data_IF_611999094848
#
_entry.id   IF_611999094848
#
_cell.length_a   1.000
_cell.length_b   1.000
_cell.length_c   1.000
_cell.angle_alpha   90.00
_cell.angle_beta   90.00
_cell.angle_gamma   90.00
#
_symmetry.space_group_name_H-M   'P 1'
#
loop_
_entity.id
_entity.type
_entity.pdbx_description
1 polymer ?
#
# COMPACT_ATOMS: atom_id res chain seq x y z
N UNK A 1 2.28 -17.19 6.27
CA UNK A 1 1.17 -16.86 7.53
C UNK A 1 1.53 -15.40 7.93
N UNK A 2 -0.34 -15.03 7.57
CA UNK A 2 -0.52 -13.48 8.09
C UNK A 2 -0.98 -13.88 9.42
N UNK A 3 -0.83 -12.60 10.36
CA UNK A 3 -1.28 -12.14 11.36
C UNK A 3 -1.79 -10.53 11.03
N UNK A 4 -3.37 -10.77 10.81
CA UNK A 4 -3.88 -9.18 10.82
C UNK A 4 -4.27 -9.22 11.90
N UNK A 5 -3.92 -8.20 12.95
CA UNK A 5 -4.58 -8.38 14.32
C UNK A 5 -6.13 -7.99 14.74
N UNK A 6 -6.89 -8.78 14.75
CA UNK A 6 -8.05 -8.35 15.13
C UNK A 6 -8.69 -8.52 16.53
N UNK A 7 -8.96 -7.34 16.53
CA UNK A 7 -9.97 -7.40 18.00
C UNK A 7 -10.24 -8.49 18.81
N UNK A 8 -9.87 -9.07 19.72
CA UNK A 8 -11.17 -9.25 20.71
C UNK A 8 -10.48 -10.73 21.50
N UNK A 9 -9.57 -11.44 21.18
CA UNK A 9 -8.98 -12.63 21.90
C UNK A 9 -7.67 -12.85 22.87
N UNK A 10 -8.15 -12.82 23.94
CA UNK A 10 -6.67 -12.81 24.93
C UNK A 10 -5.61 -13.64 24.41
N UNK A 11 -5.90 -14.67 23.63
CA UNK A 11 -4.46 -15.54 22.91
C UNK A 11 -3.57 -14.99 21.98
N UNK A 12 -4.56 -14.11 21.28
CA UNK A 12 -3.51 -13.73 20.36
C UNK A 12 -2.67 -12.99 20.94
N UNK A 13 -2.93 -12.04 21.96
CA UNK A 13 -1.48 -11.21 22.77
C UNK A 13 -0.07 -11.93 23.20
N UNK A 14 -0.77 -13.19 23.59
CA UNK A 14 0.12 -14.23 24.20
C UNK A 14 0.69 -14.60 23.14
N UNK A 15 0.22 -14.98 22.19
CA UNK A 15 0.93 -15.66 20.77
C UNK A 15 2.08 -14.69 20.42
N UNK A 16 1.59 -13.61 20.52
CA UNK A 16 2.49 -11.79 19.85
C UNK A 16 3.62 -11.75 21.09
N UNK A 17 3.43 -11.93 21.84
CA UNK A 17 4.60 -11.99 23.28
C UNK A 17 5.22 -12.98 22.93
N UNK A 18 4.85 -14.28 22.72
CA UNK A 18 5.64 -15.47 22.95
C UNK A 18 6.61 -15.48 21.01
N UNK A 19 6.26 -14.76 20.45
CA UNK A 19 6.96 -14.57 19.05
C UNK A 19 6.58 -16.13 18.02
N UNK A 20 4.79 -15.87 18.24
CA UNK A 20 4.68 -16.97 16.88
C UNK A 20 4.23 -16.49 15.49
N UNK A 21 4.08 -15.20 16.45
CA UNK A 21 3.62 -14.19 14.40
C UNK A 21 5.30 -13.75 13.93
N UNK A 22 5.76 -13.82 12.76
CA UNK A 22 6.61 -12.96 12.42
C UNK A 22 6.54 -11.77 11.61
N UNK A 23 5.91 -11.35 11.25
CA UNK A 23 5.15 -9.77 10.78
C UNK A 23 4.20 -9.55 11.92
N UNK A 24 3.54 -8.34 12.02
CA UNK A 24 3.03 -7.97 12.74
C UNK A 24 2.76 -6.53 12.19
N UNK A 25 1.15 -6.40 11.65
CA UNK A 25 1.09 -5.17 10.94
C UNK A 25 -0.24 -4.76 11.30
N UNK A 26 -0.49 -3.16 11.78
CA UNK A 26 -0.96 -2.28 12.87
C UNK A 26 -1.14 -0.93 12.21
N UNK A 27 -2.40 -0.44 12.30
CA UNK A 27 -2.41 1.32 12.31
C UNK A 27 -1.97 1.85 12.78
N UNK A 28 -1.63 3.10 12.51
CA UNK A 28 -0.87 3.96 13.47
C UNK A 28 -1.59 4.45 14.84
N UNK A 29 -2.74 4.50 14.72
CA UNK A 29 -3.04 4.63 15.82
C UNK A 29 -3.00 3.99 16.87
N UNK A 30 -3.25 2.53 16.93
CA UNK A 30 -2.67 1.54 17.97
C UNK A 30 -1.13 2.01 18.46
N UNK A 31 -0.47 2.68 18.19
CA UNK A 31 0.78 2.73 18.30
C UNK A 31 0.47 3.75 19.78
N UNK A 32 -0.40 5.05 19.88
CA UNK A 32 -0.93 5.93 20.46
C UNK A 32 -2.07 5.43 21.01
N UNK A 33 -3.14 5.12 21.05
CA UNK A 33 -4.13 4.75 21.86
C UNK A 33 -4.75 3.52 21.95
N UNK A 34 -3.88 2.41 21.80
CA UNK A 34 -4.21 0.91 22.15
C UNK A 34 -2.93 0.92 23.29
N UNK A 35 -3.29 0.92 24.38
CA UNK A 35 -2.24 0.69 25.97
C UNK A 35 -2.12 -0.43 25.60
N UNK A 36 -3.07 -1.69 24.84
CA UNK A 36 -3.05 -3.29 25.35
C UNK A 36 -1.54 -3.13 24.28
N UNK A 37 -1.51 -2.69 23.08
CA UNK A 37 -0.59 -3.04 21.69
C UNK A 37 0.98 -2.44 22.50
N UNK A 38 0.47 -1.16 22.80
CA UNK A 38 1.66 -1.02 23.81
C UNK A 38 2.67 -1.76 25.27
N UNK A 39 1.64 -2.77 25.77
CA UNK A 39 2.37 -3.29 26.47
C UNK A 39 2.63 -4.37 26.80
N UNK A 40 2.47 -5.04 24.97
CA UNK A 40 2.77 -6.31 24.49
C UNK A 40 4.01 -5.56 23.65
N UNK A 41 4.47 -4.48 23.13
CA UNK A 41 5.98 -3.66 23.00
C UNK A 41 6.89 -3.90 24.00
N UNK A 42 6.00 -3.35 25.28
CA UNK A 42 7.26 -3.69 26.38
C UNK A 42 7.79 -4.49 27.08
N UNK A 43 6.67 -5.81 27.14
CA UNK A 43 7.17 -7.24 27.40
C UNK A 43 8.77 -7.90 26.66
N UNK A 44 9.51 -8.10 27.21
CA UNK A 44 10.98 -8.39 27.14
C UNK A 44 10.99 -9.73 26.02
N UNK A 45 9.66 -10.30 26.01
CA UNK A 45 9.63 -11.90 25.46
C UNK A 45 9.08 -11.56 24.08
N UNK A 46 8.93 -10.30 23.73
CA UNK A 46 8.50 -9.84 22.63
C UNK A 46 9.73 -8.84 21.75
N UNK A 47 9.91 -7.65 22.80
CA UNK A 47 10.93 -6.78 22.50
C UNK A 47 12.53 -7.47 22.16
N UNK A 48 13.23 -8.69 22.70
CA UNK A 48 14.00 -9.02 22.19
C UNK A 48 14.19 -9.89 21.00
N UNK A 49 12.95 -10.40 20.80
CA UNK A 49 12.78 -10.93 19.22
C UNK A 49 12.78 -9.69 18.05
N UNK A 50 12.07 -8.26 18.91
CA UNK A 50 11.61 -7.79 17.03
C UNK A 50 13.33 -6.81 16.42
N UNK A 51 12.96 -7.46 15.32
CA UNK A 51 14.10 -7.18 14.61
C UNK A 51 14.35 -5.94 13.61
N UNK A 52 13.22 -5.15 13.49
CA UNK A 52 13.22 -3.95 12.68
C UNK A 52 11.67 -3.63 12.39
N UNK A 53 11.76 -2.21 12.16
CA UNK A 53 9.97 -1.62 11.75
C UNK A 53 9.60 -0.87 10.93
N UNK A 54 8.79 -1.44 10.00
CA UNK A 54 8.53 -0.65 8.90
C UNK A 54 7.56 0.11 8.56
N UNK A 55 7.46 1.47 8.36
CA UNK A 55 6.53 2.30 8.37
C UNK A 55 6.25 3.00 6.78
N UNK A 56 5.05 1.72 5.95
CA UNK A 56 4.52 2.14 4.96
C UNK A 56 4.04 3.49 4.52
N UNK A 57 3.98 3.88 3.41
CA UNK A 57 3.00 5.04 3.03
C UNK A 57 4.00 6.22 4.20
N UNK A 58 5.06 6.61 4.15
CA UNK A 58 5.61 7.43 5.49
C UNK A 58 5.40 8.81 4.65
N UNK A 59 5.33 9.08 3.40
CA UNK A 59 4.59 10.52 3.42
C UNK A 59 3.61 10.99 3.57
N UNK A 60 2.89 10.25 4.15
CA UNK A 60 1.44 10.75 5.43
C UNK A 60 1.60 11.14 6.29
N UNK A 61 3.24 10.92 7.07
CA UNK A 61 3.36 11.91 8.09
C UNK A 61 3.51 13.64 7.62
N UNK A 62 3.45 13.64 6.41
CA UNK A 62 3.35 15.37 5.60
C UNK A 62 1.98 15.15 5.27
N UNK A 63 2.17 15.15 4.01
CA UNK A 63 0.55 15.13 2.87
C UNK A 63 -0.77 15.06 3.62
N UNK A 64 -0.51 13.43 4.73
CA UNK A 64 -1.85 13.32 5.35
C UNK A 64 -2.06 13.69 6.48
N UNK A 65 -1.27 14.78 7.22
CA UNK A 65 -1.27 14.64 8.64
C UNK A 65 -2.49 15.55 8.90
N UNK A 66 -3.42 15.82 8.18
CA UNK A 66 -4.66 16.53 8.36
C UNK A 66 -5.47 14.94 8.49
N UNK A 67 -5.67 13.97 7.63
CA UNK A 67 -6.49 13.51 7.58
C UNK A 67 -6.25 12.10 8.83
N UNK A 68 -4.72 11.86 8.61
CA UNK A 68 -4.23 10.50 9.74
C UNK A 68 -3.20 11.10 10.64
N UNK A 69 -3.55 12.38 11.65
CA UNK A 69 -2.62 12.59 12.55
C UNK A 69 -1.64 11.78 13.15
N UNK A 70 -2.01 10.70 13.43
CA UNK A 70 -1.33 9.71 14.11
C UNK A 70 0.01 9.26 13.37
N UNK A 71 -0.11 9.47 12.15
CA UNK A 71 1.55 9.66 11.58
C UNK A 71 2.28 10.07 11.94
N UNK A 72 2.23 11.83 12.57
CA UNK A 72 3.06 12.53 13.24
C UNK A 72 3.38 12.17 14.70
N UNK A 73 2.99 10.96 15.42
CA UNK A 73 3.19 10.67 16.33
C UNK A 73 4.33 9.03 16.49
N UNK A 74 4.29 8.63 15.05
CA UNK A 74 4.98 7.24 15.44
C UNK A 74 6.49 7.23 15.15
N UNK A 75 7.32 8.44 15.95
CA UNK A 75 8.46 8.84 16.60
C UNK A 75 8.24 7.99 17.99
N UNK A 76 7.37 8.04 18.64
CA UNK A 76 7.09 7.73 19.51
C UNK A 76 7.34 6.40 19.93
N UNK A 77 7.10 5.37 18.82
CA UNK A 77 7.83 3.84 18.86
C UNK A 77 9.02 3.76 19.21
N UNK A 78 9.96 4.56 19.28
CA UNK A 78 11.49 4.95 19.67
C UNK A 78 11.84 4.66 21.12
N UNK A 79 10.62 5.06 22.07
CA UNK A 79 10.98 5.43 23.36
C UNK A 79 9.56 4.01 23.99
N UNK A 80 9.70 2.98 22.61
CA UNK A 80 8.28 1.98 23.30
C UNK A 80 9.47 0.65 23.12
N UNK A 81 9.98 0.81 21.93
CA UNK A 81 10.98 -0.60 21.37
C UNK A 81 12.57 -0.35 21.61
N UNK A 82 13.89 -1.32 21.86
CA UNK A 82 14.44 -1.29 22.51
C UNK A 82 15.76 -0.44 21.62
N UNK A 83 16.85 0.30 21.92
CA UNK A 83 17.81 0.89 21.35
C UNK A 83 18.08 0.62 20.26
N UNK A 84 18.55 0.56 19.31
CA UNK A 84 19.41 -0.35 18.08
C UNK A 84 18.28 -0.69 16.78
N UNK A 85 16.78 -1.12 17.30
CA UNK A 85 15.77 -1.37 16.00
C UNK A 85 16.07 -0.47 15.01
N UNK A 86 16.42 -0.79 13.80
CA UNK A 86 15.79 -0.28 12.49
C UNK A 86 14.79 0.24 11.87
N UNK A 87 14.31 0.95 11.74
CA UNK A 87 13.09 1.86 11.19
C UNK A 87 13.41 2.22 9.68
N UNK A 88 12.23 1.40 8.74
CA UNK A 88 12.48 1.66 7.61
C UNK A 88 11.74 2.47 7.44
N UNK A 89 11.32 3.42 6.46
CA UNK A 89 10.25 4.28 6.10
C UNK A 89 10.31 4.14 4.47
N UNK A 90 8.93 3.71 4.38
CA UNK A 90 8.91 3.45 2.96
C UNK A 90 7.84 4.60 2.18
N UNK A 91 8.15 4.50 1.10
CA UNK A 91 7.51 5.48 0.33
C UNK A 91 7.38 5.20 -1.40
N UNK A 92 6.43 5.35 -2.37
CA UNK A 92 6.50 5.64 -3.47
C UNK A 92 6.61 7.16 -4.19
N UNK A 93 5.86 7.88 -3.22
CA UNK A 93 6.08 9.32 -3.34
C UNK A 93 6.53 9.99 -2.00
N UNK A 94 8.05 10.51 -2.22
CA UNK A 94 8.62 11.18 -1.17
C UNK A 94 9.11 12.38 -1.66
N UNK A 95 8.69 13.84 -1.88
CA UNK A 95 9.80 14.95 -2.24
C UNK A 95 10.87 15.15 -1.26
N UNK A 96 12.04 16.00 -1.67
CA UNK A 96 13.10 16.23 -0.59
C UNK A 96 12.72 16.63 0.92
N UNK A 97 11.22 17.68 0.89
CA UNK A 97 11.09 18.35 1.85
C UNK A 97 10.54 17.57 3.16
N UNK A 98 9.65 16.47 2.19
CA UNK A 98 8.58 14.92 2.66
C UNK A 98 10.09 14.25 3.84
N UNK A 99 10.73 14.12 2.59
CA UNK A 99 11.89 12.89 3.76
C UNK A 99 12.62 14.12 5.00
N UNK A 100 12.62 15.19 4.77
CA UNK A 100 13.18 15.94 5.91
C UNK A 100 12.05 15.65 7.28
N UNK A 101 11.09 15.86 6.68
CA UNK A 101 10.33 16.18 7.58
C UNK A 101 9.73 14.67 8.65
N UNK A 102 9.56 13.48 7.88
CA UNK A 102 9.57 12.03 7.97
C UNK A 102 10.89 11.64 8.32
N UNK A 103 11.72 12.02 8.06
CA UNK A 103 12.99 12.18 9.48
C UNK A 103 13.07 12.39 10.14
N UNK A 104 12.58 13.78 10.34
CA UNK A 104 12.59 14.03 11.59
C UNK A 104 11.45 13.83 12.63
N UNK A 105 10.93 13.44 12.40
CA UNK A 105 9.53 12.67 13.20
C UNK A 105 9.77 11.31 13.57
N UNK A 106 10.04 10.47 12.34
CA UNK A 106 10.32 9.44 12.80
C UNK A 106 12.02 9.06 13.86
N UNK A 107 12.30 10.35 14.07
CA UNK A 107 14.02 10.34 14.67
C UNK A 107 15.05 9.84 14.13
N UNK A 108 15.30 9.63 12.60
CA UNK A 108 16.39 8.84 11.77
C UNK A 108 17.17 9.63 11.89
N UNK A 109 18.30 8.95 12.62
CA UNK A 109 19.76 9.84 12.21
C UNK A 109 20.33 10.05 10.79
N UNK A 110 20.31 11.46 10.25
CA UNK A 110 21.35 11.61 9.22
C UNK A 110 22.48 10.77 8.74
N UNK A 111 23.24 10.63 9.68
CA UNK A 111 24.75 10.34 9.65
C UNK A 111 24.63 8.41 9.79
N UNK A 112 23.36 8.07 10.28
CA UNK A 112 23.53 6.43 10.03
C UNK A 112 22.61 5.79 9.24
N UNK A 113 22.06 6.52 8.59
CA UNK A 113 20.84 6.37 7.31
C UNK A 113 21.41 6.14 6.54
N UNK A 114 20.90 4.65 5.75
CA UNK A 114 20.61 4.49 4.03
C UNK A 114 19.20 4.44 3.54
N UNK A 115 19.65 5.57 2.04
CA UNK A 115 18.46 5.71 1.49
C UNK A 115 18.57 4.94 -0.56
N UNK A 116 17.16 4.51 -0.15
CA UNK A 116 17.68 3.95 -1.21
C UNK A 116 16.18 4.29 -2.49
N UNK A 117 17.20 4.99 -3.43
CA UNK A 117 16.00 5.48 -4.45
C UNK A 117 16.17 4.58 -5.54
N UNK A 118 14.74 4.35 -6.12
CA UNK A 118 14.78 3.48 -7.73
C UNK A 118 13.64 4.31 -8.41
N UNK A 119 14.06 4.19 -9.82
CA UNK A 119 13.75 5.09 -10.78
C UNK A 119 11.82 4.28 -10.88
N UNK A 120 11.10 4.76 -10.72
CA UNK A 120 9.92 4.74 -11.22
C UNK A 120 9.77 3.94 -12.78
N UNK A 121 10.24 4.58 -13.45
CA UNK A 121 10.64 3.86 -14.91
C UNK A 121 10.58 2.33 -15.43
N UNK A 122 9.45 2.42 -16.62
CA UNK A 122 8.89 1.13 -16.77
C UNK A 122 9.70 0.91 -18.26
N UNK A 123 10.56 0.67 -18.78
CA UNK A 123 11.05 0.28 -20.61
C UNK A 123 10.49 -0.17 -20.90
N UNK A 124 9.29 -1.39 -20.47
CA UNK A 124 8.44 -2.52 -20.59
C UNK A 124 6.84 -1.92 -20.91
N UNK A 125 6.55 -0.42 -20.43
CA UNK A 125 5.42 0.17 -20.62
C UNK A 125 5.50 1.37 -21.58
N UNK A 126 4.46 1.15 -22.81
CA UNK A 126 3.92 2.40 -23.47
C UNK A 126 2.89 2.67 -23.29
N UNK A 127 3.73 4.54 -23.49
CA UNK A 127 2.51 5.01 -22.98
C UNK A 127 1.70 5.71 -24.67
N UNK A 128 0.46 5.67 -24.70
CA UNK A 128 -0.47 5.99 -25.73
C UNK A 128 -1.78 6.88 -25.37
N UNK A 129 -1.44 7.71 -26.06
CA UNK A 129 -3.18 8.69 -25.74
C UNK A 129 -3.66 8.82 -26.79
N UNK A 130 -5.21 8.81 -26.94
CA UNK A 130 -5.89 8.73 -28.01
C UNK A 130 -7.32 9.70 -27.60
N UNK A 131 -7.30 10.53 -28.53
CA UNK A 131 -8.99 11.44 -28.31
C UNK A 131 -10.16 10.61 -28.31
N UNK A 132 -10.74 10.29 -27.39
CA UNK A 132 -11.87 10.02 -27.63
C UNK A 132 -12.68 10.45 -28.76
N UNK A 133 -13.91 10.15 -29.79
CA UNK A 133 -14.65 10.92 -31.19
C UNK A 133 -16.01 10.32 -30.58
N UNK A 134 -16.46 9.34 -29.64
CA UNK A 134 -17.81 9.26 -29.66
C UNK A 134 -18.11 9.39 -28.42
N UNK A 135 -19.50 9.37 -27.85
CA UNK A 135 -20.11 8.98 -26.56
C UNK A 135 -19.34 8.18 -26.02
N UNK A 136 -19.39 8.14 -24.33
CA UNK A 136 -18.38 6.94 -23.75
C UNK A 136 -19.80 6.23 -23.58
N UNK A 137 -20.64 6.10 -24.25
CA UNK A 137 -21.66 5.00 -23.79
C UNK A 137 -21.69 3.98 -25.29
N UNK A 138 -20.78 4.50 -26.25
CA UNK A 138 -21.12 4.08 -27.58
C UNK A 138 -20.20 2.85 -27.52
N UNK A 139 -18.65 3.12 -26.42
CA UNK A 139 -17.38 1.99 -26.50
C UNK A 139 -16.60 2.18 -27.89
N UNK A 140 -16.45 2.81 -28.86
CA UNK A 140 -16.49 2.44 -29.71
C UNK A 140 -14.86 3.31 -30.46
N UNK A 141 -14.71 4.13 -29.62
CA UNK A 141 -13.22 4.22 -29.26
C UNK A 141 -12.39 3.31 -28.78
N UNK A 142 -13.16 2.12 -27.74
CA UNK A 142 -12.28 0.96 -27.25
C UNK A 142 -11.71 -0.03 -28.29
N UNK A 143 -12.26 -0.14 -29.67
CA UNK A 143 -12.58 -1.08 -30.78
C UNK A 143 -11.51 -1.90 -30.60
N UNK A 144 -10.34 -0.50 -30.70
CA UNK A 144 -8.59 -1.21 -30.75
C UNK A 144 -7.77 -1.98 -30.03
N UNK A 145 -8.63 -2.28 -28.46
CA UNK A 145 -8.58 -3.24 -27.28
C UNK A 145 -8.75 -4.64 -28.01
N UNK A 146 -9.78 -5.02 -28.77
CA UNK A 146 -10.15 -5.98 -29.22
C UNK A 146 -9.41 -6.34 -30.40
N UNK A 147 -8.71 -7.68 -30.47
CA UNK A 147 -8.60 -8.46 -31.37
C UNK A 147 -9.57 -8.79 -32.90
N UNK A 148 -9.11 -8.18 -34.04
CA UNK A 148 -9.71 -8.53 -35.35
C UNK A 148 -9.46 -10.12 -35.45
N UNK A 149 -11.38 -10.31 -35.73
CA UNK A 149 -10.77 -11.57 -36.17
C UNK A 149 -11.02 -13.22 -34.94
N UNK A 150 -11.60 -12.71 -34.01
CA UNK A 150 -11.48 -13.95 -32.95
C UNK A 150 -12.50 -14.67 -33.27
N UNK A 151 -12.26 -15.50 -33.43
CA UNK A 151 -13.76 -17.22 -34.03
C UNK A 151 -13.80 -17.39 -32.12
N UNK A 152 -15.24 -18.05 -32.01
CA UNK A 152 -15.70 -19.09 -31.06
C UNK A 152 -14.67 -19.69 -30.45
N UNK A 153 -13.84 -20.60 -31.36
CA UNK A 153 -12.52 -21.43 -30.64
C UNK A 153 -11.52 -20.82 -30.24
N UNK A 154 -11.64 -19.45 -30.51
CA UNK A 154 -10.05 -18.53 -30.52
C UNK A 154 -9.54 -18.45 -28.72
N UNK A 155 -8.09 -18.54 -28.16
CA UNK A 155 -8.22 -18.21 -26.58
C UNK A 155 -8.74 -16.88 -26.62
N UNK A 156 -8.91 -16.50 -25.44
CA UNK A 156 -9.23 -15.17 -24.89
C UNK A 156 -7.90 -14.04 -24.95
N UNK A 157 -8.55 -13.16 -25.36
CA UNK A 157 -7.45 -12.38 -25.38
C UNK A 157 -6.46 -11.78 -24.38
N UNK A 158 -5.31 -11.09 -24.41
CA UNK A 158 -4.47 -10.96 -23.14
C UNK A 158 -5.50 -10.50 -22.06
N UNK A 159 -5.01 -10.43 -20.89
CA UNK A 159 -5.98 -9.12 -19.87
C UNK A 159 -5.55 -7.95 -20.11
N UNK A 160 -6.61 -7.40 -19.82
CA UNK A 160 -6.32 -5.98 -19.87
C UNK A 160 -7.22 -5.43 -19.14
N UNK A 161 -6.90 -4.31 -18.05
CA UNK A 161 -7.51 -3.16 -17.23
C UNK A 161 -8.08 -1.78 -17.55
N UNK A 162 -9.01 -1.60 -17.13
CA UNK A 162 -9.99 0.00 -17.75
C UNK A 162 -9.84 0.27 -16.20
N UNK A 163 -9.45 1.47 -16.21
CA UNK A 163 -10.04 2.64 -15.28
C UNK A 163 -10.91 3.93 -15.88
N UNK A 164 -12.01 3.74 -15.06
CA UNK A 164 -13.03 4.60 -15.99
C UNK A 164 -13.30 5.94 -14.49
N UNK A 165 -13.86 6.79 -14.51
CA UNK A 165 -14.06 7.59 -13.58
C UNK A 165 -15.70 7.67 -13.80
N UNK A 166 -16.39 7.91 -12.47
CA UNK A 166 -18.21 7.74 -12.14
C UNK A 166 -18.67 6.34 -12.52
N UNK A 167 -19.99 6.23 -12.73
CA UNK A 167 -20.75 4.94 -12.51
C UNK A 167 -20.76 3.92 -13.81
N UNK A 168 -20.07 4.29 -14.57
CA UNK A 168 -19.65 3.72 -16.00
C UNK A 168 -18.88 2.16 -15.79
N UNK A 169 -18.86 1.62 -14.54
CA UNK A 169 -18.58 0.35 -14.30
C UNK A 169 -19.11 -0.87 -14.13
N UNK A 170 -20.63 -0.48 -14.24
CA UNK A 170 -21.54 -1.76 -14.61
C UNK A 170 -21.60 -1.83 -15.99
N UNK A 171 -21.69 -1.57 -16.90
CA UNK A 171 -21.70 -1.61 -18.54
C UNK A 171 -20.74 -2.16 -19.62
N UNK A 172 -19.30 -1.54 -18.76
CA UNK A 172 -18.03 -2.62 -19.37
C UNK A 172 -18.05 -3.55 -19.19
N UNK A 173 -18.27 -4.53 -18.83
CA UNK A 173 -18.97 -6.36 -18.33
C UNK A 173 -19.49 -6.17 -19.90
N UNK A 174 -20.72 -5.69 -19.39
CA UNK A 174 -21.94 -6.03 -20.71
C UNK A 174 -21.41 -5.30 -22.35
N UNK A 175 -20.80 -4.83 -22.68
CA UNK A 175 -20.20 -4.09 -23.51
C UNK A 175 -19.57 -5.40 -24.00
N UNK A 176 -18.48 -6.13 -23.47
CA UNK A 176 -17.75 -7.58 -23.65
C UNK A 176 -18.77 -8.33 -23.99
N UNK A 177 -19.50 -8.50 -23.17
CA UNK A 177 -20.86 -9.55 -23.51
C UNK A 177 -21.48 -9.67 -24.81
N UNK A 178 -21.48 -7.88 -25.23
CA UNK A 178 -21.82 -7.48 -26.30
C UNK A 178 -20.83 -7.57 -27.82
N UNK A 179 -19.81 -7.82 -27.34
CA UNK A 179 -19.00 -7.55 -28.60
C UNK A 179 -18.57 -9.21 -29.26
N UNK A 180 -18.69 -10.02 -28.05
CA UNK A 180 -18.98 -11.54 -28.44
C UNK A 180 -20.19 -12.26 -29.50
N UNK A 181 -21.20 -11.25 -29.36
CA UNK A 181 -22.03 -11.55 -30.14
C UNK A 181 -22.05 -11.04 -31.68
N UNK A 182 -21.19 -10.15 -31.79
CA UNK A 182 -21.13 -9.32 -33.18
C UNK A 182 -19.50 -9.80 -33.84
N UNK A 183 -19.34 -10.62 -33.67
CA UNK A 183 -18.09 -11.55 -33.91
C UNK A 183 -18.33 -13.05 -34.24
#
# INVERSE_FOLDING_TARGET
MRGVINEGKHDERAEISSGNYRVIIAHPERVRNDSRFVSVLRKSEFSTRLTGIIIDEAHCVDEWSEFRPDYAHLGELRWLIPPGIPIMAASATMTPAMQSRVQKVLHIDPQKRERIWLSNDRVNIQYNVRRMKFPANSYLDLAFLVPFGLAPSSPPPEPFSGLCTGSLEVKARAWLDKLSKFI
#
